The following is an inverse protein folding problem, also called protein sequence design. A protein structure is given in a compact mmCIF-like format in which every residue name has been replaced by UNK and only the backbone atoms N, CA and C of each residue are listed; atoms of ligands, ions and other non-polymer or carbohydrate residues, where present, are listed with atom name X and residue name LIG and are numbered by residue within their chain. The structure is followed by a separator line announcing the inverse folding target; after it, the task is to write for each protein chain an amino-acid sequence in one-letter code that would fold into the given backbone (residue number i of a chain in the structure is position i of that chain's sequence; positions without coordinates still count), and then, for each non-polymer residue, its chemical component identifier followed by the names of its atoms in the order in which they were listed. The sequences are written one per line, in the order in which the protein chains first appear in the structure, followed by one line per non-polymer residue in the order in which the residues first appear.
data_IF_715299286348
#
_entry.id   IF_715299286348
#
_cell.length_a   1.000
_cell.length_b   1.000
_cell.length_c   1.000
_cell.angle_alpha   90.00
_cell.angle_beta   90.00
_cell.angle_gamma   90.00
#
_symmetry.space_group_name_H-M   'P 1'
#
loop_
_entity.id
_entity.type
_entity.pdbx_description
1 polymer ?
#
# COMPACT_ATOMS: atom_id res chain seq x y z
N UNK A 1 14.63 -7.90 25.80
CA UNK A 1 13.39 -7.55 25.87
C UNK A 1 12.79 -7.02 24.92
N UNK A 2 11.69 -7.66 24.44
CA UNK A 2 11.33 -7.95 23.20
C UNK A 2 10.05 -6.26 23.82
N UNK A 3 10.44 -5.39 22.75
CA UNK A 3 9.56 -4.36 22.74
C UNK A 3 8.34 -4.65 22.80
N UNK A 4 7.13 -4.24 23.31
CA UNK A 4 5.57 -4.77 23.82
C UNK A 4 5.40 -3.43 22.22
N UNK A 5 5.04 -3.97 21.58
CA UNK A 5 4.84 -3.76 19.70
C UNK A 5 3.28 -2.81 19.79
N UNK A 6 3.43 -2.02 20.66
CA UNK A 6 1.57 -1.47 20.79
C UNK A 6 2.16 0.05 20.27
N UNK A 7 1.97 0.65 19.19
CA UNK A 7 1.90 1.23 17.88
C UNK A 7 3.00 1.43 16.35
N UNK A 8 2.36 -0.02 16.07
CA UNK A 8 3.39 -0.31 14.86
C UNK A 8 2.12 -0.17 13.95
N UNK A 9 2.19 0.31 12.55
CA UNK A 9 1.05 0.47 11.64
C UNK A 9 1.83 0.08 10.48
N UNK A 10 1.28 -0.81 9.47
CA UNK A 10 1.47 -1.20 7.92
C UNK A 10 0.57 0.44 7.22
N UNK A 11 1.35 0.55 6.32
CA UNK A 11 1.09 2.14 5.16
C UNK A 11 1.33 0.94 3.65
N UNK A 12 0.40 0.74 3.13
CA UNK A 12 0.14 0.28 1.63
C UNK A 12 0.15 1.91 0.89
N UNK A 13 1.22 2.39 1.09
CA UNK A 13 1.57 3.44 0.03
C UNK A 13 1.09 3.06 -1.43
N UNK A 14 0.13 3.43 -1.84
CA UNK A 14 -0.76 3.38 -3.72
C UNK A 14 0.38 4.14 -4.27
N UNK A 15 0.50 3.41 -5.45
CA UNK A 15 1.81 4.34 -5.98
C UNK A 15 0.87 5.53 -7.06
N UNK A 16 -0.20 5.21 -6.83
CA UNK A 16 -1.37 6.33 -7.48
C UNK A 16 -1.21 7.54 -7.16
N UNK A 17 -1.27 7.87 -5.54
CA UNK A 17 -0.68 8.78 -4.69
C UNK A 17 0.05 9.98 -4.80
N UNK A 18 1.47 9.00 -4.88
CA UNK A 18 2.74 9.65 -5.11
C UNK A 18 3.63 9.58 -5.95
N UNK A 19 3.13 8.80 -6.76
CA UNK A 19 3.60 8.23 -8.57
C UNK A 19 2.35 8.38 -9.43
N UNK A 20 1.74 9.67 -9.84
CA UNK A 20 0.29 9.64 -10.63
C UNK A 20 0.66 10.10 -12.28
N UNK A 21 -0.24 9.48 -12.47
CA UNK A 21 0.14 10.22 -14.41
C UNK A 21 -0.15 11.28 -14.41
N UNK A 22 0.85 12.33 -15.37
CA UNK A 22 0.87 13.35 -15.79
C UNK A 22 1.54 14.70 -14.86
N UNK A 23 2.15 14.30 -13.40
CA UNK A 23 2.22 15.34 -12.80
C UNK A 23 3.76 15.29 -12.27
N UNK A 24 5.02 16.06 -12.16
CA UNK A 24 6.05 16.04 -12.09
C UNK A 24 7.11 15.13 -12.61
N UNK A 25 6.80 14.39 -13.92
CA UNK A 25 7.62 13.38 -14.80
C UNK A 25 6.92 12.31 -14.16
N UNK A 26 5.85 12.41 -13.37
CA UNK A 26 5.33 10.88 -12.68
C UNK A 26 5.51 10.85 -11.41
N UNK A 27 6.20 12.14 -10.44
CA UNK A 27 6.72 11.83 -9.11
C UNK A 27 5.86 13.12 -8.20
N UNK A 28 4.77 13.01 -7.90
CA UNK A 28 4.13 13.98 -6.61
C UNK A 28 5.29 14.11 -5.69
N UNK A 29 6.28 15.29 -5.56
CA UNK A 29 7.15 15.74 -5.03
C UNK A 29 6.26 16.22 -3.56
N UNK A 30 5.41 17.31 -3.92
CA UNK A 30 5.35 18.20 -2.67
C UNK A 30 4.14 17.41 -1.91
N UNK A 31 3.60 16.20 -2.40
CA UNK A 31 3.29 15.31 -2.03
C UNK A 31 4.00 14.59 -0.66
N UNK A 32 5.34 14.11 -1.42
CA UNK A 32 6.24 13.38 -0.68
C UNK A 32 7.08 14.05 0.32
N UNK A 33 7.10 15.35 0.02
CA UNK A 33 7.19 16.26 1.39
C UNK A 33 6.19 16.45 2.35
N UNK A 34 5.89 16.80 2.02
CA UNK A 34 4.21 16.77 2.96
C UNK A 34 3.69 15.43 3.71
N UNK A 35 3.99 14.49 3.12
CA UNK A 35 4.33 12.67 3.89
C UNK A 35 5.37 12.64 4.15
N UNK A 36 6.47 13.26 4.51
CA UNK A 36 7.98 13.00 5.13
C UNK A 36 7.69 13.70 6.46
N UNK A 37 7.31 15.20 6.17
CA UNK A 37 6.64 15.91 7.32
C UNK A 37 5.72 15.08 8.53
N UNK A 38 4.94 14.63 7.74
CA UNK A 38 3.53 13.59 8.25
C UNK A 38 4.20 12.99 9.46
N UNK A 39 4.99 11.44 8.34
CA UNK A 39 5.45 10.49 9.13
C UNK A 39 6.73 10.99 10.51
N UNK A 40 8.05 12.15 10.09
CA UNK A 40 8.75 12.18 11.49
C UNK A 40 7.55 12.83 12.46
N UNK A 41 6.87 13.81 12.43
CA UNK A 41 5.92 14.23 13.50
C UNK A 41 5.16 12.59 13.96
N UNK A 42 4.54 11.80 13.22
CA UNK A 42 4.15 10.65 14.18
C UNK A 42 5.63 9.88 14.88
N UNK A 43 6.51 9.45 14.19
CA UNK A 43 7.26 8.65 15.26
C UNK A 43 7.96 9.56 15.82
N UNK A 44 8.16 11.13 15.85
CA UNK A 44 9.31 11.60 17.17
C UNK A 44 8.05 12.17 18.29
N UNK A 45 6.38 12.59 17.81
CA UNK A 45 5.62 13.23 18.87
C UNK A 45 4.90 11.85 19.36
N UNK A 46 4.82 10.94 18.68
CA UNK A 46 3.55 9.55 19.21
C UNK A 46 4.35 8.54 19.28
N UNK A 47 5.62 8.26 19.13
CA UNK A 47 6.29 7.41 19.47
C UNK A 47 5.60 5.79 18.53
N UNK A 48 5.19 6.10 17.25
CA UNK A 48 4.82 5.48 16.48
C UNK A 48 5.69 4.56 15.27
N UNK A 49 5.51 3.75 14.94
CA UNK A 49 6.39 2.90 14.06
C UNK A 49 5.87 2.65 12.69
N UNK A 50 6.14 2.30 12.09
CA UNK A 50 5.63 2.59 10.40
C UNK A 50 6.59 1.73 9.38
N UNK A 51 5.85 0.51 8.90
CA UNK A 51 6.24 -0.20 7.32
C UNK A 51 5.54 0.39 6.28
N UNK A 52 5.78 1.06 5.44
CA UNK A 52 5.15 1.47 4.53
C UNK A 52 5.65 0.73 2.71
N UNK A 53 4.72 0.06 2.60
CA UNK A 53 4.94 -0.80 1.10
C UNK A 53 4.34 -0.22 -0.21
N UNK A 54 5.32 0.27 -0.95
CA UNK A 54 5.04 0.94 -2.07
C UNK A 54 4.28 0.14 -3.30
N UNK A 55 3.28 0.88 -3.83
CA UNK A 55 2.34 0.35 -5.18
C UNK A 55 3.85 1.19 -6.31
N UNK A 56 3.48 0.98 -7.69
CA UNK A 56 4.36 0.75 -8.70
C UNK A 56 3.96 2.03 -9.38
N UNK A 57 2.35 2.63 -9.19
CA UNK A 57 1.71 3.96 -10.12
C UNK A 57 2.37 4.09 -11.62
N UNK A 58 2.30 5.15 -11.78
CA UNK A 58 2.70 5.73 -12.94
C UNK A 58 3.88 4.91 -13.63
N UNK A 59 5.17 4.85 -13.05
CA UNK A 59 6.59 4.26 -13.27
C UNK A 59 6.28 2.69 -13.85
N UNK A 60 5.24 1.97 -12.82
CA UNK A 60 4.89 0.37 -13.52
C UNK A 60 4.04 0.50 -14.73
N UNK A 61 3.19 1.15 -14.88
CA UNK A 61 2.03 1.24 -16.27
C UNK A 61 3.11 1.73 -17.26
N UNK A 62 3.92 2.62 -17.11
CA UNK A 62 4.89 3.16 -18.00
C UNK A 62 5.85 2.06 -18.87
N UNK A 63 6.37 1.42 -18.26
CA UNK A 63 7.17 0.47 -18.31
C UNK A 63 6.74 -0.78 -18.84
N UNK A 64 5.36 -1.33 -18.24
CA UNK A 64 4.59 -2.22 -18.99
C UNK A 64 4.02 -1.91 -20.52
N UNK A 65 3.23 -0.70 -20.40
CA UNK A 65 2.98 -0.41 -21.80
C UNK A 65 4.30 -0.21 -22.73
N UNK A 66 5.30 0.50 -22.55
CA UNK A 66 6.18 0.27 -23.42
C UNK A 66 7.42 -1.23 -23.61
N UNK A 67 6.80 -1.92 -22.87
CA UNK A 67 7.55 -3.20 -23.13
C UNK A 67 5.98 -4.09 -23.98
N UNK A 68 4.67 -3.90 -23.92
CA UNK A 68 3.96 -4.27 -24.96
C UNK A 68 3.99 -3.84 -26.38
N UNK A 69 4.22 -2.27 -25.93
CA UNK A 69 4.09 -1.68 -27.58
C UNK A 69 5.71 -2.48 -28.12
N UNK A 70 6.70 -2.78 -28.10
CA UNK A 70 7.92 -2.95 -28.31
C UNK A 70 8.37 -4.31 -28.63
N UNK A 71 7.66 -5.18 -27.45
CA UNK A 71 7.40 -6.83 -27.51
C UNK A 71 6.14 -7.38 -28.53
N UNK A 72 5.26 -6.72 -28.53
CA UNK A 72 4.21 -7.12 -29.22
C UNK A 72 3.30 -7.69 -28.25
N UNK A 73 2.89 -9.21 -28.73
CA UNK A 73 1.42 -9.99 -28.13
C UNK A 73 2.32 -11.22 -27.37
N UNK A 74 3.46 -11.22 -27.32
CA UNK A 74 3.72 -12.48 -27.32
C UNK A 74 4.67 -12.27 -25.39
N UNK A 75 4.23 -11.39 -24.84
CA UNK A 75 4.60 -10.92 -23.16
C UNK A 75 3.57 -11.52 -22.70
N UNK A 76 4.13 -12.40 -21.53
CA UNK A 76 3.44 -13.50 -20.68
C UNK A 76 3.08 -11.83 -19.44
N UNK A 77 2.09 -12.80 -18.75
CA UNK A 77 1.39 -11.63 -17.37
C UNK A 77 2.52 -12.18 -16.31
N UNK A 78 3.64 -12.99 -16.36
CA UNK A 78 5.29 -12.67 -15.44
C UNK A 78 6.18 -11.55 -15.87
N UNK A 79 6.18 -11.89 -16.81
CA UNK A 79 7.28 -10.36 -17.43
C UNK A 79 6.63 -9.49 -17.41
N UNK A 80 5.55 -8.68 -17.95
CA UNK A 80 4.81 -7.63 -17.10
C UNK A 80 4.74 -7.32 -15.99
N UNK A 81 4.78 -8.61 -14.95
CA UNK A 81 4.72 -8.39 -13.45
C UNK A 81 5.89 -8.30 -12.60
N UNK A 82 6.98 -8.83 -13.31
CA UNK A 82 8.38 -8.09 -13.32
C UNK A 82 8.38 -6.71 -13.27
N UNK A 83 8.32 -6.27 -14.49
CA UNK A 83 8.19 -4.85 -14.44
C UNK A 83 7.83 -3.87 -12.82
N UNK A 84 6.56 -4.70 -13.41
CA UNK A 84 5.78 -3.36 -12.17
C UNK A 84 6.20 -3.98 -10.73
N UNK A 85 6.65 -5.18 -10.24
CA UNK A 85 7.73 -5.55 -9.09
C UNK A 85 8.80 -4.58 -9.08
N UNK A 86 9.54 -4.08 -10.00
CA UNK A 86 10.65 -3.66 -9.99
C UNK A 86 10.26 -1.86 -9.79
N UNK A 87 9.14 -1.57 -10.27
CA UNK A 87 8.86 -0.23 -10.70
C UNK A 87 8.16 0.05 -8.65
N UNK A 88 7.70 -0.72 -8.22
CA UNK A 88 6.88 -0.81 -6.50
C UNK A 88 8.62 -0.51 -6.41
N UNK A 89 9.30 -1.22 -6.37
CA UNK A 89 11.15 -1.66 -5.40
C UNK A 89 11.90 -0.12 -5.57
N UNK A 90 11.81 0.26 -7.05
CA UNK A 90 12.53 1.76 -7.58
C UNK A 90 11.79 3.04 -6.65
N UNK A 91 10.46 2.77 -6.43
CA UNK A 91 9.43 3.96 -5.15
C UNK A 91 9.69 3.32 -3.89
N UNK A 92 10.32 2.05 -3.33
CA UNK A 92 10.27 1.60 -2.50
C UNK A 92 11.95 2.68 -1.84
N UNK A 93 12.99 2.64 -2.48
CA UNK A 93 14.24 3.04 -2.39
C UNK A 93 13.87 4.57 -2.66
N UNK A 94 13.22 5.44 -3.49
CA UNK A 94 12.45 6.58 -3.41
C UNK A 94 12.32 7.33 -2.22
N UNK A 95 11.07 6.91 -1.66
CA UNK A 95 10.54 6.78 0.44
C UNK A 95 11.58 6.61 0.95
N UNK A 96 12.84 5.58 0.79
CA UNK A 96 13.28 5.01 1.86
C UNK A 96 14.33 6.07 2.11
N UNK A 97 15.09 6.28 0.39
CA UNK A 97 15.71 8.28 0.43
C UNK A 97 15.28 9.18 1.32
N UNK A 98 14.43 9.41 0.74
CA UNK A 98 13.85 10.56 1.96
C UNK A 98 14.21 10.40 3.42
N UNK A 99 13.46 9.55 3.75
CA UNK A 99 14.02 8.84 4.92
C UNK A 99 15.70 8.13 5.69
N UNK A 100 16.72 8.64 4.50
CA UNK A 100 17.68 7.41 5.04
C UNK A 100 18.49 7.88 6.33
N UNK A 101 17.97 8.92 6.96
CA UNK A 101 18.57 9.00 8.55
C UNK A 101 18.23 8.54 9.45
N UNK A 102 16.35 8.64 8.98
CA UNK A 102 16.05 7.48 10.06
C UNK A 102 15.07 5.91 9.54
N UNK A 103 15.01 6.14 8.63
CA UNK A 103 14.80 4.34 8.06
C UNK A 103 15.92 3.19 7.96
N UNK A 104 15.27 2.25 8.35
CA UNK A 104 15.60 0.97 7.65
C UNK A 104 16.80 1.20 6.73
N UNK A 105 17.85 0.48 6.59
CA UNK A 105 18.73 1.08 5.71
C UNK A 105 18.57 -0.07 4.63
N UNK A 106 17.68 -1.19 3.89
CA UNK A 106 17.32 -1.72 2.98
C UNK A 106 16.08 -1.44 2.73
N UNK A 107 15.21 -2.00 2.05
CA UNK A 107 14.16 -2.21 1.72
C UNK A 107 13.52 -3.39 2.09
N UNK A 108 12.47 -3.99 2.17
CA UNK A 108 11.71 -5.02 2.81
C UNK A 108 11.39 -5.27 1.06
N UNK A 109 11.75 -6.70 0.50
CA UNK A 109 11.37 -7.14 -0.88
C UNK A 109 11.40 -8.79 -0.84
N UNK A 110 11.17 -9.13 0.05
CA UNK A 110 10.86 -10.53 0.66
C UNK A 110 10.12 -10.73 1.49
N UNK A 111 8.60 -11.79 1.61
CA UNK A 111 8.01 -12.06 2.21
C UNK A 111 7.85 -13.42 2.59
N UNK A 112 8.74 -14.05 2.35
CA UNK A 112 8.80 -15.74 3.06
C UNK A 112 9.68 -16.17 4.28
N UNK A 113 10.34 -14.70 4.82
CA UNK A 113 11.25 -14.69 5.47
C UNK A 113 11.13 -12.92 6.49
N UNK A 114 10.81 -13.51 7.80
CA UNK A 114 10.89 -11.73 8.98
C UNK A 114 12.52 -11.61 8.69
N UNK A 115 12.46 -10.10 8.11
CA UNK A 115 13.37 -9.71 8.60
C UNK A 115 14.16 -9.14 9.84
N UNK A 116 14.45 -10.02 10.80
CA UNK A 116 14.63 -9.59 12.17
C UNK A 116 15.05 -8.25 12.55
N UNK A 117 16.14 -7.71 11.87
CA UNK A 117 17.01 -6.37 12.01
C UNK A 117 15.79 -5.07 12.01
N UNK A 118 14.64 -5.55 10.79
CA UNK A 118 13.41 -4.53 10.48
C UNK A 118 12.99 -4.48 11.94
N UNK A 119 12.81 -5.00 12.56
CA UNK A 119 12.46 -4.61 13.86
C UNK A 119 12.87 -3.70 14.96
N UNK A 120 14.06 -3.29 14.59
CA UNK A 120 14.76 -2.25 15.84
C UNK A 120 14.49 -1.17 15.13
N UNK A 121 13.74 -0.60 14.17
CA UNK A 121 13.57 0.89 13.38
C UNK A 121 12.36 1.21 13.42
N UNK A 122 12.17 2.38 13.90
CA UNK A 122 10.92 2.98 13.60
C UNK A 122 9.95 3.63 12.28
N UNK A 123 11.04 3.48 11.35
CA UNK A 123 10.54 3.32 9.87
C UNK A 123 11.46 2.26 8.99
N UNK A 124 10.30 1.44 8.40
CA UNK A 124 10.82 0.31 6.94
C UNK A 124 9.78 0.65 5.79
N UNK A 125 10.69 0.30 5.04
CA UNK A 125 10.18 0.72 3.81
C UNK A 125 10.26 -0.78 2.74
N UNK A 126 9.47 -0.78 2.37
CA UNK A 126 9.47 -2.12 1.41
C UNK A 126 8.68 -1.90 0.15
N UNK A 127 8.86 -2.97 -0.84
CA UNK A 127 8.25 -3.11 -2.04
C UNK A 127 7.59 -4.06 -2.58
N UNK A 128 7.30 -4.82 -3.79
CA UNK A 128 7.13 -5.83 -4.24
C UNK A 128 7.69 -7.12 -4.07
N UNK A 129 7.09 -7.94 -3.91
CA UNK A 129 8.19 -9.64 -3.95
C UNK A 129 8.57 -10.26 -5.26
N UNK A 130 7.92 -10.49 -5.60
CA UNK A 130 7.33 -11.18 -7.13
C UNK A 130 6.53 -11.32 -7.66
N UNK A 131 6.51 -12.16 -9.19
CA UNK A 131 5.41 -11.97 -10.02
C UNK A 131 4.60 -13.02 -9.40
N UNK A 132 3.15 -12.64 -9.50
CA UNK A 132 1.58 -13.16 -8.96
C UNK A 132 1.54 -12.48 -7.56
N UNK A 133 2.32 -11.51 -7.12
CA UNK A 133 1.97 -11.30 -5.34
C UNK A 133 1.71 -9.28 -5.55
N UNK A 134 0.58 -9.25 -5.32
CA UNK A 134 0.64 -7.56 -5.50
C UNK A 134 1.46 -6.61 -3.89
N UNK A 135 1.22 -5.51 -4.38
CA UNK A 135 1.87 -4.72 -3.09
C UNK A 135 1.00 -4.82 -2.37
N UNK A 136 -0.53 -5.00 -2.43
CA UNK A 136 -1.28 -5.20 -0.76
C UNK A 136 -0.74 -6.44 -0.35
N UNK A 137 -0.55 -7.93 -1.00
CA UNK A 137 -0.15 -8.37 -0.64
C UNK A 137 0.90 -8.73 0.50
N UNK A 138 1.65 -7.83 -0.13
CA UNK A 138 3.36 -7.65 0.56
C UNK A 138 3.02 -6.63 1.66
N UNK A 139 2.02 -5.78 2.14
CA UNK A 139 1.84 -5.15 3.08
C UNK A 139 1.04 -5.92 4.28
N UNK A 140 -0.02 -7.05 3.60
CA UNK A 140 -0.50 -8.02 4.37
C UNK A 140 0.50 -8.96 5.01
N UNK A 141 1.68 -9.08 4.36
CA UNK A 141 2.58 -10.03 5.02
C UNK A 141 2.89 -9.23 5.70
N UNK A 142 3.61 -8.01 5.69
CA UNK A 142 4.29 -6.86 6.47
C UNK A 142 3.31 -6.66 7.91
N UNK A 143 2.34 -6.42 7.84
CA UNK A 143 1.41 -6.51 8.83
C UNK A 143 0.94 -8.06 9.52
N UNK A 144 1.58 -8.62 9.33
CA UNK A 144 1.18 -10.50 9.64
C UNK A 144 2.60 -10.34 10.70
N UNK A 145 3.34 -10.44 9.88
CA UNK A 145 4.97 -10.82 10.20
C UNK A 145 5.55 -9.36 11.11
N UNK A 146 5.42 -8.15 11.62
CA UNK A 146 5.47 -7.40 12.14
C UNK A 146 4.71 -7.13 13.77
N UNK A 147 3.13 -7.80 13.31
CA UNK A 147 2.61 -7.46 14.62
C UNK A 147 1.88 -6.26 13.85
N UNK A 148 1.30 -5.73 13.05
CA UNK A 148 0.55 -4.62 13.22
C UNK A 148 -0.84 -4.79 13.71
N UNK A 149 -1.30 -3.62 14.67
CA UNK A 149 -2.50 -3.51 14.79
C UNK A 149 -3.57 -3.01 13.82
N UNK A 150 -3.39 -2.42 12.60
CA UNK A 150 -3.87 -1.94 11.29
C UNK A 150 -3.34 -2.20 10.19
N UNK A 151 -3.62 -2.85 9.52
CA UNK A 151 -3.07 -1.57 7.84
C UNK A 151 -3.87 -0.87 7.05
N UNK A 152 -3.60 0.00 6.80
CA UNK A 152 -3.88 1.43 6.35
C UNK A 152 -3.48 1.71 4.74
N UNK A 153 -4.36 1.25 4.14
CA UNK A 153 -4.48 1.24 2.17
C UNK A 153 -4.46 2.86 2.00
N UNK A 154 -3.67 3.29 1.94
CA UNK A 154 -3.56 4.85 0.87
C UNK A 154 -3.45 4.35 -0.02
N UNK A 155 -5.20 4.36 -0.95
CA UNK A 155 -5.71 5.05 -2.10
C UNK A 155 -5.95 6.31 -2.52
N UNK A 156 -6.15 6.30 -4.21
CA UNK A 156 -6.79 7.33 -4.83
C UNK A 156 -8.41 7.88 -4.61
N UNK A 157 -9.09 6.69 -3.64
CA UNK A 157 -10.71 6.69 -3.24
C UNK A 157 -10.72 7.70 -1.99
N UNK A 158 -11.94 7.43 -1.63
CA UNK A 158 -12.11 8.21 -0.42
C UNK A 158 -12.51 6.88 0.33
N UNK A 159 -13.69 5.92 -0.03
CA UNK A 159 -14.19 4.75 0.54
C UNK A 159 -14.55 4.00 -0.19
N UNK A 160 -14.42 2.73 -0.15
CA UNK A 160 -15.24 1.51 -0.84
C UNK A 160 -16.61 1.82 -1.38
N UNK A 161 -17.09 1.24 -2.70
CA UNK A 161 -18.43 1.11 -3.10
C UNK A 161 -18.92 0.29 -3.40
N UNK A 162 -20.55 0.37 -3.35
CA UNK A 162 -21.08 -1.12 -4.10
C UNK A 162 -21.10 -1.25 -5.29
N UNK A 163 -20.51 0.02 -6.04
CA UNK A 163 -20.52 -0.13 -7.40
C UNK A 163 -19.52 0.64 -7.92
N UNK A 164 -18.83 0.56 -9.16
CA UNK A 164 -17.74 1.94 -9.60
C UNK A 164 -18.27 3.06 -9.52
N UNK A 165 -18.29 4.18 -8.67
CA UNK A 165 -18.89 5.30 -8.68
C UNK A 165 -18.81 6.44 -10.02
N UNK A 166 -17.71 5.80 -10.75
CA UNK A 166 -17.40 6.64 -12.20
C UNK A 166 -18.63 6.45 -13.23
N UNK A 167 -18.99 4.50 -13.22
CA UNK A 167 -19.80 4.24 -13.89
C UNK A 167 -21.45 4.50 -13.76
N UNK A 168 -21.20 4.46 -12.26
CA UNK A 168 -22.68 4.22 -11.47
C UNK A 168 -23.20 5.96 -10.39
N UNK A 169 -23.30 6.73 -10.90
CA UNK A 169 -23.92 8.15 -10.21
C UNK A 169 -24.83 7.36 -8.57
N UNK A 170 -24.95 6.53 -8.54
CA UNK A 170 -26.19 6.06 -7.33
C UNK A 170 -25.11 5.35 -6.60
N UNK A 171 -23.73 4.74 -7.32
CA UNK A 171 -22.83 4.19 -5.91
C UNK A 171 -22.49 4.94 -4.11
N UNK A 172 -22.74 3.78 -3.64
CA UNK A 172 -22.75 4.25 -2.54
C UNK A 172 -21.76 3.78 -1.58
N UNK A 173 -21.33 5.08 -0.42
CA UNK A 173 -19.99 4.32 -0.08
C UNK A 173 -20.14 3.55 0.74
N UNK A 174 -19.39 2.90 1.37
CA UNK A 174 -19.04 2.04 2.11
C UNK A 174 -18.04 2.19 3.65
N UNK A 175 -18.98 2.79 4.62
CA UNK A 175 -18.26 2.92 5.87
C UNK A 175 -17.34 2.20 6.82
N UNK A 176 -18.02 0.57 6.73
CA UNK A 176 -17.67 -0.85 7.40
C UNK A 176 -17.99 -2.15 6.51
N UNK A 177 -16.95 -2.88 6.36
CA UNK A 177 -17.95 -4.16 6.01
C UNK A 177 -17.05 -5.59 6.60
N UNK A 178 -17.60 -6.60 5.98
CA UNK A 178 -17.14 -7.70 6.23
C UNK A 178 -15.92 -8.15 5.35
N UNK A 179 -14.77 -9.32 5.47
CA UNK A 179 -14.11 -9.50 4.43
C UNK A 179 -14.78 -10.25 3.50
N UNK A 180 -15.70 -11.60 3.83
CA UNK A 180 -16.52 -11.40 2.85
C UNK A 180 -17.37 -10.76 1.93
N UNK A 181 -18.04 -9.98 1.99
CA UNK A 181 -18.63 -8.58 1.28
C UNK A 181 -17.43 -8.16 0.45
N UNK A 182 -16.47 -7.77 1.07
CA UNK A 182 -15.17 -7.02 0.06
C UNK A 182 -14.97 -7.96 -1.06
N UNK A 183 -14.63 -9.38 -0.46
CA UNK A 183 -14.59 -10.69 -1.48
C UNK A 183 -15.16 -10.90 -2.44
N UNK A 184 -16.44 -10.39 -2.16
CA UNK A 184 -17.44 -10.57 -2.91
C UNK A 184 -17.80 -9.61 -4.20
N UNK A 185 -17.47 -8.20 -3.66
CA UNK A 185 -16.84 -7.29 -4.83
C UNK A 185 -15.25 -7.63 -5.61
N UNK A 186 -14.46 -7.75 -5.17
CA UNK A 186 -13.01 -7.65 -5.81
C UNK A 186 -12.64 -9.23 -6.13
N UNK A 187 -13.52 -10.12 -6.24
CA UNK A 187 -13.62 -11.49 -6.88
C UNK A 187 -12.59 -12.29 -6.36
N UNK A 188 -12.10 -13.48 -6.77
CA UNK A 188 -10.86 -14.49 -6.42
C UNK A 188 -9.88 -14.39 -7.17
N UNK A 189 -9.87 -13.86 -8.19
CA UNK A 189 -8.51 -14.04 -9.20
C UNK A 189 -7.98 -12.54 -9.05
N UNK A 190 -6.29 -12.37 -9.24
CA UNK A 190 -5.52 -11.48 -9.47
C UNK A 190 -4.78 -11.32 -10.64
N UNK A 191 -5.09 -10.35 -11.10
CA UNK A 191 -4.14 -10.08 -12.61
C UNK A 191 -3.18 -8.39 -12.33
N UNK A 192 -2.40 -8.65 -13.10
CA UNK A 192 -1.24 -7.54 -13.23
C UNK A 192 -2.06 -6.26 -13.53
N UNK A 193 -1.83 -5.41 -12.88
CA UNK A 193 -2.88 -3.75 -12.57
C UNK A 193 -3.90 -3.87 -12.75
N UNK A 194 -4.65 -4.48 -12.24
CA UNK A 194 -6.56 -4.77 -11.88
C UNK A 194 -6.53 -3.48 -10.71
N UNK A 195 -7.67 -3.02 -10.98
CA UNK A 195 -8.24 -1.63 -10.44
C UNK A 195 -9.43 -1.55 -9.47
N UNK A 196 -8.97 -2.68 -8.43
CA UNK A 196 -9.96 -3.06 -7.41
C UNK A 196 -9.38 -2.15 -6.06
N UNK A 197 -10.74 -1.96 -5.33
CA UNK A 197 -10.02 -1.67 -4.07
C UNK A 197 -9.07 -1.96 -3.04
N UNK A 198 -8.97 -3.43 -3.01
CA UNK A 198 -7.96 -4.42 -2.50
C UNK A 198 -7.48 -5.30 -3.42
N UNK A 199 -6.54 -5.86 -2.90
CA UNK A 199 -6.12 -7.37 -3.77
C UNK A 199 -6.78 -8.33 -3.19
N UNK A 200 -7.90 -9.26 -4.69
CA UNK A 200 -8.35 -10.65 -3.51
C UNK A 200 -7.37 -11.45 -3.16
N UNK A 201 -6.48 -11.88 -3.47
CA UNK A 201 -5.46 -12.60 -2.58
C UNK A 201 -5.33 -12.56 -1.64
N UNK A 202 -4.85 -11.02 -1.21
CA UNK A 202 -4.43 -10.17 0.19
C UNK A 202 -5.71 -10.19 1.26
N UNK A 203 -7.10 -10.17 0.60
CA UNK A 203 -7.95 -10.47 1.34
C UNK A 203 -8.59 -10.97 1.87
N UNK A 204 -8.37 -12.64 1.01
CA UNK A 204 -8.44 -14.17 1.75
C UNK A 204 -7.70 -14.02 2.68
N UNK A 205 -6.08 -13.80 2.97
CA UNK A 205 -5.04 -13.88 3.97
C UNK A 205 -5.15 -12.92 5.09
N UNK A 206 -5.81 -11.66 4.46
CA UNK A 206 -6.43 -10.79 5.50
C UNK A 206 -7.46 -11.16 6.39
N UNK A 207 -8.05 -11.89 5.73
CA UNK A 207 -9.47 -12.28 6.44
C UNK A 207 -9.04 -13.48 7.66
N UNK A 208 -8.23 -14.41 6.75
CA UNK A 208 -8.23 -15.99 7.51
C UNK A 208 -6.85 -15.39 9.30
N UNK A 209 -6.25 -14.10 8.90
CA UNK A 209 -5.70 -13.21 10.13
C UNK A 209 -6.10 -13.01 10.66
N UNK A 210 -7.68 -12.20 10.27
CA UNK A 210 -8.02 -11.70 11.39
C UNK A 210 -7.71 -9.85 11.23
N UNK A 211 -6.90 -9.67 10.20
CA UNK A 211 -6.26 -8.24 9.91
C UNK A 211 -7.19 -7.52 9.71
N UNK A 212 -7.53 -6.41 10.71
CA UNK A 212 -8.14 -5.12 10.27
C UNK A 212 -7.42 -3.93 9.38
N UNK A 213 -8.25 -4.00 8.48
CA UNK A 213 -7.55 -2.96 7.02
C UNK A 213 -8.83 -1.68 7.03
N UNK A 214 -8.02 -0.74 7.12
CA UNK A 214 -8.55 0.79 6.36
C UNK A 214 -8.45 0.77 5.32
N UNK A 215 -9.04 1.44 4.36
CA UNK A 215 -9.38 1.33 3.15
C UNK A 215 -9.49 3.65 2.94
N UNK A 216 -8.18 4.59 2.92
CA UNK A 216 -8.94 5.60 2.37
C UNK A 216 -7.94 6.78 1.68
N UNK A 217 -8.00 7.92 1.29
CA UNK A 217 -7.84 8.56 0.36
C UNK A 217 -6.04 9.28 1.01
N UNK A 218 -5.64 8.44 0.57
CA UNK A 218 -3.78 8.54 0.69
C UNK A 218 -3.63 10.32 0.73
N UNK A 219 -3.95 11.18 -0.38
CA UNK A 219 -3.58 12.29 -0.35
C UNK A 219 -4.31 13.22 1.05
N UNK A 220 -5.30 12.79 1.40
CA UNK A 220 -5.33 13.48 3.01
C UNK A 220 -5.15 13.05 4.24
N UNK A 221 -3.76 13.80 4.29
CA UNK A 221 -2.86 13.59 5.52
C UNK A 221 -3.62 14.17 7.16
N UNK A 222 -4.26 14.71 6.81
CA UNK A 222 -5.15 14.78 8.74
C UNK A 222 -6.27 13.88 8.58
N UNK A 223 -6.94 13.29 7.63
CA UNK A 223 -7.38 12.30 7.81
C UNK A 223 -7.16 10.99 7.92
N UNK A 224 -5.65 10.38 7.87
CA UNK A 224 -4.51 9.81 7.87
C UNK A 224 -4.05 10.33 9.45
N UNK A 225 -4.30 11.11 10.19
CA UNK A 225 -4.20 11.40 11.41
C UNK A 225 -4.81 10.93 12.44
N UNK A 226 -6.31 11.19 11.99
CA UNK A 226 -7.34 10.84 12.75
C UNK A 226 -7.38 9.20 12.92
N UNK A 227 -7.23 8.37 11.51
CA UNK A 227 -7.30 6.96 11.83
C UNK A 227 -6.43 6.70 12.40
N UNK A 228 -5.04 7.07 12.76
CA UNK A 228 -4.17 6.75 13.59
C UNK A 228 -4.27 7.06 15.32
N UNK A 229 -5.05 8.18 15.45
CA UNK A 229 -5.15 8.71 16.77
C UNK A 229 -6.58 8.13 16.64
N UNK A 230 -7.45 7.17 16.39
CA UNK A 230 -8.78 6.42 16.14
C UNK A 230 -9.59 6.95 16.88
N UNK A 231 -10.23 8.49 15.76
CA UNK A 231 -10.96 9.19 15.93
C UNK A 231 -11.82 9.03 14.69
N UNK A 232 -13.15 9.84 14.40
CA UNK A 232 -13.70 10.11 13.08
C UNK A 232 -13.43 10.49 12.11
N UNK A 233 -13.13 9.56 11.41
CA UNK A 233 -12.16 9.29 9.57
C UNK A 233 -13.08 9.32 8.60
N UNK A 234 -12.79 9.77 7.51
CA UNK A 234 -13.46 9.00 6.09
C UNK A 234 -13.14 8.29 5.50
N UNK A 235 -13.49 6.98 5.55
CA UNK A 235 -12.91 5.41 4.92
C UNK A 235 -14.04 4.58 5.28
N UNK A 236 -13.06 3.37 4.42
CA UNK A 236 -13.97 2.05 4.99
C UNK A 236 -13.05 0.76 5.58
N UNK A 237 -13.78 0.66 7.15
CA UNK A 237 -13.01 -0.55 8.09
C UNK A 237 -13.24 -1.57 7.20
N UNK A 238 -12.81 -2.56 7.35
CA UNK A 238 -12.71 -3.89 6.84
C UNK A 238 -11.96 -4.94 7.98
N UNK A 239 -13.46 -6.13 8.30
CA UNK A 239 -13.13 -6.59 10.01
C UNK A 239 -13.56 -7.99 9.62
#
# INVERSE_FOLDING_TARGET
MIRKVSNTFVLSLGGSVFAPNGKHNGINVEYLKAFEKFIRKQIAEKNRRFFIITGGGFTARLYRDAAKEAAGSDLDNEDLDWLGTHATRLNAHLVRTIFRDIAYPWILKHYDVVDKKAINYDLVVGGGWKPGWSSDYCAVMAAIDYHSEVLINLSNIDQVYDKDPNEHKDAKAIESMKWDELIGIVGSEWSPGLNMPFDPIASKIAKEEHLKVVICNGHNLDNLEKILDEKEFLGTVIE
#
